data_IF_391984090269
#
_entry.id   IF_391984090269
#
_cell.length_a   1.000
_cell.length_b   1.000
_cell.length_c   1.000
_cell.angle_alpha   90.00
_cell.angle_beta   90.00
_cell.angle_gamma   90.00
#
_symmetry.space_group_name_H-M   'P 1'
#
loop_
_entity.id
_entity.type
_entity.pdbx_description
1 polymer ?
#
# COMPACT_ATOMS: atom_id res chain seq x y z
N UNK A 1 -10.06 2.23 -7.03
CA UNK A 1 -8.30 3.21 -6.90
C UNK A 1 -8.60 4.56 -6.87
N UNK A 2 -8.79 4.87 -5.53
CA UNK A 2 -8.87 6.51 -5.34
C UNK A 2 -7.58 7.27 -5.83
N UNK A 3 -7.68 9.06 -6.63
CA UNK A 3 -6.53 8.88 -7.18
C UNK A 3 -5.68 10.05 -5.56
N UNK A 4 -6.15 10.02 -4.45
CA UNK A 4 -6.08 11.01 -3.15
C UNK A 4 -5.07 10.10 -2.89
N UNK A 5 -5.62 8.83 -2.74
CA UNK A 5 -4.50 8.03 -2.31
C UNK A 5 -2.81 7.39 -2.85
N UNK A 6 -3.41 7.70 -4.10
CA UNK A 6 -2.08 7.73 -4.72
C UNK A 6 -1.16 8.91 -4.42
N UNK A 7 -1.69 10.12 -4.22
CA UNK A 7 -0.60 11.20 -3.94
C UNK A 7 -0.79 11.21 -2.72
N UNK A 8 -1.28 11.01 -1.84
CA UNK A 8 -0.58 10.55 -0.44
C UNK A 8 0.66 9.24 -0.20
N UNK A 9 0.13 8.73 -1.16
CA UNK A 9 1.35 7.48 -0.64
C UNK A 9 2.66 7.57 -1.08
N UNK A 10 2.67 8.95 -2.02
CA UNK A 10 3.94 9.20 -2.87
C UNK A 10 4.56 10.01 -2.10
N UNK A 11 3.97 10.63 -1.19
CA UNK A 11 4.47 11.64 0.35
C UNK A 11 5.42 10.66 0.84
N UNK A 12 4.85 9.34 1.24
CA UNK A 12 5.60 8.37 2.07
C UNK A 12 7.04 7.56 1.56
N UNK A 13 6.05 7.36 0.10
CA UNK A 13 7.25 6.21 -1.49
C UNK A 13 7.41 7.43 -2.33
N UNK A 14 8.73 7.83 -2.51
CA UNK A 14 8.33 9.56 -3.72
C UNK A 14 8.75 8.40 -4.40
N UNK A 15 9.20 7.38 -4.98
CA UNK A 15 9.35 6.52 -6.11
C UNK A 15 8.36 5.97 -6.76
N UNK A 16 7.51 6.43 -7.66
CA UNK A 16 6.47 5.74 -8.25
C UNK A 16 6.64 4.52 -8.59
N UNK A 17 7.97 3.83 -9.33
CA UNK A 17 8.40 2.86 -9.53
C UNK A 17 8.13 1.91 -7.93
N UNK A 18 9.12 2.23 -7.00
CA UNK A 18 8.75 1.60 -6.07
C UNK A 18 7.84 1.44 -5.56
N UNK A 19 6.56 2.54 -5.22
CA UNK A 19 5.52 2.53 -4.64
C UNK A 19 4.38 1.28 -5.31
N UNK A 20 4.73 1.05 -6.68
CA UNK A 20 3.73 0.75 -7.34
C UNK A 20 3.86 -1.34 -7.30
N UNK A 21 5.94 -1.41 -7.10
CA UNK A 21 6.01 -2.67 -6.86
C UNK A 21 5.47 -3.15 -5.13
N UNK A 22 5.54 -2.01 -4.42
CA UNK A 22 5.46 -1.99 -3.07
C UNK A 22 3.89 -2.37 -3.10
N UNK A 23 2.90 -2.00 -3.64
CA UNK A 23 1.20 -1.86 -3.63
C UNK A 23 0.73 -3.56 -4.09
N UNK A 24 1.79 -3.51 -5.42
CA UNK A 24 1.51 -4.58 -5.97
C UNK A 24 1.70 -5.99 -5.37
N UNK A 25 2.68 -6.21 -4.63
CA UNK A 25 3.34 -7.24 -3.90
C UNK A 25 2.06 -7.00 -2.55
N UNK A 26 1.81 -6.03 -1.76
CA UNK A 26 0.39 -6.08 -0.27
C UNK A 26 -0.35 -6.16 -0.95
N UNK A 27 -1.01 -6.09 -2.07
CA UNK A 27 -2.57 -6.61 -2.41
C UNK A 27 -2.44 -8.04 -3.01
N UNK A 28 -1.32 -8.47 -3.56
CA UNK A 28 -1.33 -10.14 -3.72
C UNK A 28 -1.35 -10.56 -2.46
N UNK A 29 -0.98 -10.17 -1.31
CA UNK A 29 -1.06 -10.71 -0.04
C UNK A 29 -2.32 -11.25 0.38
N UNK A 30 -2.95 -9.39 0.18
CA UNK A 30 -4.57 -9.27 0.84
C UNK A 30 -5.29 -10.34 -0.08
N UNK A 31 -5.19 -10.68 -1.32
CA UNK A 31 -5.63 -11.57 -1.99
C UNK A 31 -5.77 -13.21 -1.57
N UNK A 32 -4.70 -12.74 -0.98
CA UNK A 32 -4.28 -14.56 -0.57
C UNK A 32 -5.25 -14.68 0.82
N UNK A 33 -5.83 -13.28 1.51
CA UNK A 33 -6.56 -14.18 2.79
C UNK A 33 -5.43 -13.43 4.11
N UNK A 34 -4.18 -12.80 3.93
CA UNK A 34 -3.32 -11.95 4.22
C UNK A 34 -4.64 -10.89 5.48
N UNK A 35 -4.55 -10.31 6.37
CA UNK A 35 -5.17 -9.69 7.48
C UNK A 35 -4.99 -8.43 6.59
N UNK A 36 -5.43 -7.08 6.29
CA UNK A 36 -5.27 -5.68 6.52
C UNK A 36 -4.96 -5.45 7.62
N UNK A 37 -3.72 -4.60 7.90
CA UNK A 37 -2.93 -3.76 9.13
C UNK A 37 -3.69 -2.67 9.30
N UNK A 38 -4.67 -1.75 8.49
CA UNK A 38 -5.12 -0.77 8.61
C UNK A 38 -7.28 -1.38 8.79
N UNK A 39 -7.54 -1.58 10.13
CA UNK A 39 -9.03 -1.00 9.60
C UNK A 39 -9.85 -0.06 9.63
N UNK A 40 -10.95 -0.14 8.63
CA UNK A 40 -11.62 0.30 8.00
C UNK A 40 -13.36 -0.05 8.19
N UNK A 41 -14.28 0.98 8.75
CA UNK A 41 -15.30 0.30 8.88
C UNK A 41 -16.11 -0.01 7.72
N UNK A 42 -15.27 0.71 6.20
CA UNK A 42 -15.93 0.47 4.71
C UNK A 42 -15.40 -0.49 4.13
N UNK A 43 -16.09 -1.38 3.23
CA UNK A 43 -15.31 -2.08 2.10
C UNK A 43 -14.62 -1.60 1.49
N UNK A 44 -12.96 -1.44 1.85
CA UNK A 44 -12.41 -1.35 0.67
C UNK A 44 -11.93 -2.36 -0.28
N UNK A 45 -11.61 -1.75 -1.11
CA UNK A 45 -10.30 -2.62 -2.24
C UNK A 45 -9.36 -3.40 -1.55
N UNK A 46 -8.51 -3.98 -2.33
CA UNK A 46 -7.13 -4.77 -1.66
C UNK A 46 -6.43 -3.77 -2.52
N UNK A 47 -6.42 -3.06 -3.18
CA UNK A 47 -5.77 -1.55 -3.66
C UNK A 47 -5.66 -0.60 -2.81
N UNK A 48 -7.18 -0.29 -2.45
CA UNK A 48 -7.21 0.85 -1.72
C UNK A 48 -6.92 0.86 0.02
N UNK A 49 -6.99 -0.57 0.51
CA UNK A 49 -6.31 -1.52 1.66
C UNK A 49 -4.57 -0.88 1.69
N UNK A 50 -3.90 -1.62 0.55
CA UNK A 50 -2.67 -1.62 0.26
C UNK A 50 -1.98 -0.18 0.60
N UNK A 51 -2.71 0.81 -0.37
CA UNK A 51 -2.09 2.52 -0.45
C UNK A 51 -2.42 3.11 1.24
N UNK A 52 -3.85 2.55 1.93
CA UNK A 52 -3.64 3.18 2.68
C UNK A 52 -2.31 2.72 3.71
N UNK A 53 -2.25 1.25 3.83
CA UNK A 53 -1.18 1.09 4.58
C UNK A 53 -0.34 1.43 4.70
N UNK A 54 0.44 2.13 2.96
CA UNK A 54 1.26 2.78 3.22
C UNK A 54 1.51 4.03 3.28
N UNK A 55 0.35 4.57 3.21
CA UNK A 55 0.25 6.28 3.60
C UNK A 55 0.09 6.46 5.28
N UNK A 56 -0.19 5.16 6.53
CA UNK A 56 0.08 4.89 7.52
C UNK A 56 1.31 4.56 8.18
N UNK A 57 2.02 4.28 7.44
CA UNK A 57 3.35 3.88 7.75
C UNK A 57 3.49 2.48 7.78
N UNK A 58 3.02 1.72 8.08
CA UNK A 58 2.33 0.14 8.34
C UNK A 58 3.15 -0.78 7.85
N UNK A 59 3.41 -0.33 6.27
CA UNK A 59 4.41 -1.06 5.11
C UNK A 59 5.41 -0.23 5.01
N UNK A 60 6.83 -0.76 5.55
CA UNK A 60 7.98 -0.36 4.68
C UNK A 60 8.79 -1.14 3.52
N UNK A 61 9.45 -0.19 3.01
CA UNK A 61 10.10 -1.15 1.16
C UNK A 61 11.45 -0.89 2.21
N UNK A 62 12.31 -1.99 2.52
CA UNK A 62 13.36 -2.21 2.37
C UNK A 62 14.20 -2.17 0.93
N UNK A 63 14.74 -1.11 0.42
CA UNK A 63 15.64 -0.98 -0.39
C UNK A 63 16.89 -1.65 -0.31
N UNK A 64 17.14 -3.10 -0.40
CA UNK A 64 18.26 -3.77 -0.59
C UNK A 64 19.44 -3.04 -1.34
N UNK A 65 20.10 -2.74 -0.01
CA UNK A 65 21.39 -2.10 -0.99
C UNK A 65 22.12 -3.23 -1.02
N UNK A 66 22.82 -3.15 -2.17
CA UNK A 66 23.48 -4.22 -2.39
C UNK A 66 25.14 -3.56 -2.95
#
# INVERSE_FOLDING_TARGET
MRDDYIKDALKSIQDPNVLINVVSRRVKQLKRGNRPLVESLEKLSPEDIALREIIEGKISHEIATK
#
